data_IF_621377766398
#
_entry.id   IF_621377766398
#
_cell.length_a   1.000
_cell.length_b   1.000
_cell.length_c   1.000
_cell.angle_alpha   90.00
_cell.angle_beta   90.00
_cell.angle_gamma   90.00
#
_symmetry.space_group_name_H-M   'P 1'
#
loop_
_entity.id
_entity.type
_entity.pdbx_description
1 polymer ?
#
# COMPACT_ATOMS: atom_id res chain seq x y z
N UNK A 1 53.90 6.74 -27.11
CA UNK A 1 54.11 8.01 -27.05
C UNK A 1 52.93 9.42 -26.32
N UNK A 2 51.95 9.14 -26.91
CA UNK A 2 50.64 10.48 -26.70
C UNK A 2 50.03 10.32 -25.41
N UNK A 3 49.56 9.41 -25.02
CA UNK A 3 48.36 8.97 -24.32
C UNK A 3 49.16 8.97 -22.90
N UNK A 4 50.54 8.59 -22.50
CA UNK A 4 50.99 8.64 -21.51
C UNK A 4 51.88 9.96 -21.03
N UNK A 5 52.27 10.79 -22.20
CA UNK A 5 53.45 11.83 -21.97
C UNK A 5 52.68 13.23 -22.59
N UNK A 6 51.70 13.56 -22.62
CA UNK A 6 51.11 14.38 -22.94
C UNK A 6 49.51 14.61 -21.70
N UNK A 7 50.16 15.59 -20.54
CA UNK A 7 49.36 15.51 -19.39
C UNK A 7 48.24 16.44 -19.29
N UNK A 8 48.37 17.58 -20.14
CA UNK A 8 47.11 18.43 -20.70
C UNK A 8 46.26 17.67 -21.70
N UNK A 9 44.80 17.90 -21.58
CA UNK A 9 43.51 17.09 -22.53
C UNK A 9 43.26 17.50 -23.36
N UNK A 10 43.17 18.90 -23.70
CA UNK A 10 43.12 19.60 -24.74
C UNK A 10 44.47 19.71 -25.63
N UNK A 11 45.53 19.49 -25.03
CA UNK A 11 46.78 19.23 -25.84
C UNK A 11 47.06 17.85 -26.45
N UNK A 12 46.24 16.87 -25.50
CA UNK A 12 46.91 15.16 -26.42
C UNK A 12 45.43 15.01 -27.37
N UNK A 13 44.48 15.37 -27.27
CA UNK A 13 43.23 15.80 -27.93
C UNK A 13 43.89 16.30 -29.58
N UNK A 14 44.41 17.01 -29.04
CA UNK A 14 44.54 18.17 -30.68
C UNK A 14 45.57 17.09 -31.41
N UNK A 15 47.06 16.77 -30.33
CA UNK A 15 48.02 15.68 -31.07
C UNK A 15 47.12 14.58 -31.71
N UNK A 16 46.33 13.80 -31.00
CA UNK A 16 45.76 12.83 -31.69
C UNK A 16 45.13 13.04 -32.95
N UNK A 17 44.58 14.13 -32.92
CA UNK A 17 43.64 14.65 -34.15
C UNK A 17 44.76 14.70 -35.58
N UNK A 18 46.23 15.51 -34.68
CA UNK A 18 46.99 15.79 -36.15
C UNK A 18 47.63 14.50 -36.54
N UNK A 19 47.55 13.50 -35.75
CA UNK A 19 48.30 11.81 -35.88
C UNK A 19 47.36 11.40 -37.08
N UNK A 20 48.38 10.89 -38.46
CA UNK A 20 47.78 10.25 -39.58
C UNK A 20 47.03 11.04 -40.09
N UNK A 21 46.99 12.12 -40.39
CA UNK A 21 45.63 12.88 -41.06
C UNK A 21 44.80 12.80 -40.43
N UNK A 22 44.64 12.76 -39.57
CA UNK A 22 43.16 12.96 -38.99
C UNK A 22 42.17 11.67 -39.05
N UNK A 23 43.23 10.50 -39.44
CA UNK A 23 42.28 8.95 -39.96
C UNK A 23 42.48 8.65 -38.23
N UNK A 24 43.60 8.43 -37.93
CA UNK A 24 43.24 7.26 -36.42
C UNK A 24 42.15 8.73 -35.55
N UNK A 25 42.16 9.23 -35.61
CA UNK A 25 40.78 10.06 -34.42
C UNK A 25 39.46 9.91 -35.38
N UNK A 26 39.08 9.86 -36.51
CA UNK A 26 37.91 9.68 -37.34
C UNK A 26 37.20 8.11 -37.38
N UNK A 27 38.53 7.77 -37.40
CA UNK A 27 38.23 5.72 -36.89
C UNK A 27 37.84 5.86 -35.24
N UNK A 28 38.51 6.79 -34.57
CA UNK A 28 37.95 6.36 -32.81
C UNK A 28 36.77 7.15 -32.69
N UNK A 29 36.87 8.27 -33.35
CA UNK A 29 34.78 9.29 -33.58
C UNK A 29 33.90 8.34 -34.07
N UNK A 30 34.11 7.45 -34.68
CA UNK A 30 33.16 6.55 -35.53
C UNK A 30 32.88 5.25 -35.01
N UNK A 31 33.90 4.79 -34.49
CA UNK A 31 34.08 3.34 -34.07
C UNK A 31 33.81 3.05 -32.84
N UNK A 32 34.55 4.07 -31.89
CA UNK A 32 35.06 3.61 -30.45
C UNK A 32 34.14 4.91 -29.22
N UNK A 33 34.01 6.10 -29.95
CA UNK A 33 33.40 6.78 -28.37
C UNK A 33 32.03 6.89 -28.36
N UNK A 34 31.25 6.39 -29.44
CA UNK A 34 29.82 6.50 -29.57
C UNK A 34 29.40 5.36 -28.21
N UNK A 35 30.04 3.81 -28.42
CA UNK A 35 29.63 2.88 -27.05
C UNK A 35 30.23 3.88 -25.89
N UNK A 36 31.22 4.59 -25.68
CA UNK A 36 32.12 5.59 -24.41
C UNK A 36 31.32 5.97 -23.90
N UNK A 37 29.91 6.42 -24.46
CA UNK A 37 29.58 7.78 -24.44
C UNK A 37 28.81 7.61 -23.07
N UNK A 38 28.91 8.09 -22.06
CA UNK A 38 27.84 8.07 -21.00
C UNK A 38 26.75 9.16 -20.93
N UNK A 39 25.96 9.18 -20.13
CA UNK A 39 24.94 10.40 -19.75
C UNK A 39 24.95 9.98 -18.18
N UNK A 40 25.38 10.86 -17.44
CA UNK A 40 25.23 10.88 -15.91
C UNK A 40 24.14 11.28 -15.78
N UNK A 41 22.84 11.13 -15.42
CA UNK A 41 21.89 11.86 -15.35
C UNK A 41 21.58 11.77 -13.49
N UNK A 42 21.74 12.85 -12.84
CA UNK A 42 21.19 13.27 -11.36
C UNK A 42 19.78 13.99 -11.41
N UNK A 43 18.90 13.39 -11.03
CA UNK A 43 17.63 13.31 -10.60
C UNK A 43 16.97 13.65 -9.25
N UNK A 44 17.51 15.30 -9.05
CA UNK A 44 16.91 15.56 -7.88
C UNK A 44 15.28 16.37 -7.86
N UNK A 45 14.23 15.79 -7.19
CA UNK A 45 13.09 16.26 -6.91
C UNK A 45 12.89 16.69 -5.58
N UNK A 46 11.96 17.28 -5.36
CA UNK A 46 11.24 17.95 -4.11
C UNK A 46 9.73 17.22 -3.91
N UNK A 47 9.61 16.10 -3.14
CA UNK A 47 8.43 15.59 -3.02
C UNK A 47 6.97 16.86 -2.51
N UNK A 48 6.19 17.17 -2.97
CA UNK A 48 5.55 18.53 -2.89
C UNK A 48 5.00 17.61 -1.44
N UNK A 49 4.90 18.64 -0.66
CA UNK A 49 4.05 18.43 0.86
C UNK A 49 2.78 18.18 0.64
N UNK A 50 2.41 16.78 1.61
CA UNK A 50 0.85 16.50 1.60
C UNK A 50 -0.20 17.28 1.34
N UNK A 51 -1.50 17.39 1.22
CA UNK A 51 -2.41 18.56 1.21
C UNK A 51 -3.24 17.38 1.12
N UNK A 52 -4.34 17.54 2.47
CA UNK A 52 -5.31 16.60 2.35
C UNK A 52 -7.04 17.10 1.94
N UNK A 53 -6.74 18.23 1.14
CA UNK A 53 -7.80 18.51 0.20
C UNK A 53 -7.90 17.96 -1.11
N UNK A 54 -6.66 18.04 -1.54
CA UNK A 54 -5.92 17.41 -2.81
C UNK A 54 -5.93 15.67 -2.66
N UNK A 55 -5.82 15.25 -1.77
CA UNK A 55 -5.90 13.97 -1.61
C UNK A 55 -7.36 13.04 -1.35
N UNK A 56 -7.77 14.29 -0.84
CA UNK A 56 -9.96 13.87 -1.10
C UNK A 56 -9.76 13.78 -2.31
N UNK A 57 -9.54 14.24 -3.79
CA UNK A 57 -9.87 14.46 -4.81
C UNK A 57 -8.60 12.91 -5.81
N UNK A 58 -7.72 13.36 -5.30
CA UNK A 58 -6.98 12.22 -5.94
C UNK A 58 -7.16 10.79 -5.48
N UNK A 59 -7.69 10.54 -4.36
CA UNK A 59 -8.17 9.39 -3.52
C UNK A 59 -9.31 8.35 -4.79
N UNK A 60 -9.99 9.15 -4.90
CA UNK A 60 -11.34 8.60 -6.00
C UNK A 60 -10.72 8.30 -7.18
N UNK A 61 -9.62 8.92 -7.76
CA UNK A 61 -9.06 9.24 -9.34
C UNK A 61 -8.13 8.12 -9.80
N UNK A 62 -6.90 8.28 -8.52
CA UNK A 62 -5.68 7.79 -9.02
C UNK A 62 -5.50 7.42 -7.48
N UNK A 63 -5.97 6.50 -6.47
CA UNK A 63 -5.91 6.12 -5.38
C UNK A 63 -4.11 5.19 -5.29
N UNK A 64 -3.96 4.53 -6.16
CA UNK A 64 -2.40 4.47 -5.94
C UNK A 64 -0.75 5.39 -6.35
N UNK A 65 -1.54 6.45 -5.99
CA UNK A 65 -0.71 7.76 -5.89
C UNK A 65 -0.81 7.98 -4.35
N UNK A 66 -1.69 7.35 -3.67
CA UNK A 66 -1.43 7.51 -2.07
C UNK A 66 -1.20 6.76 -1.16
N UNK A 67 0.10 7.01 -0.42
CA UNK A 67 0.20 5.97 0.16
C UNK A 67 -0.89 5.83 1.57
N UNK A 68 -1.05 4.44 2.06
CA UNK A 68 -2.10 4.42 3.10
C UNK A 68 -2.04 4.97 4.32
N UNK A 69 -0.75 5.79 4.61
CA UNK A 69 -1.08 7.01 5.83
C UNK A 69 -1.78 8.08 5.33
N UNK A 70 -1.66 8.43 4.18
CA UNK A 70 -2.65 9.79 3.23
C UNK A 70 -3.54 9.39 3.28
N UNK A 71 -4.37 8.46 3.21
CA UNK A 71 -5.71 7.56 2.84
C UNK A 71 -6.40 7.55 4.33
N UNK A 72 -5.73 7.34 5.80
CA UNK A 72 -5.99 7.63 7.33
C UNK A 72 -6.30 8.94 7.05
N UNK A 73 -5.14 9.79 6.85
CA UNK A 73 -5.37 11.14 7.04
C UNK A 73 -6.98 11.76 6.16
N UNK A 74 -6.84 11.16 5.40
CA UNK A 74 -8.44 11.66 4.62
C UNK A 74 -9.35 11.53 5.29
N UNK A 75 -9.26 9.79 5.88
CA UNK A 75 -10.56 9.32 6.57
C UNK A 75 -10.86 10.06 7.69
N UNK A 76 -9.77 10.49 8.54
CA UNK A 76 -10.03 11.31 9.71
C UNK A 76 -10.71 12.80 9.01
N UNK A 77 -10.87 12.97 8.38
CA UNK A 77 -11.70 14.25 7.87
C UNK A 77 -12.83 14.03 7.97
N UNK A 78 -13.43 12.55 8.07
CA UNK A 78 -15.17 12.33 8.01
C UNK A 78 -15.33 11.76 9.29
N UNK A 79 -16.78 12.13 9.09
CA UNK A 79 -17.05 11.43 10.68
C UNK A 79 -16.82 9.44 10.65
N UNK A 80 -16.82 8.91 11.71
CA UNK A 80 -16.61 7.52 11.72
C UNK A 80 -17.66 6.73 11.12
N UNK A 81 -18.80 7.27 10.86
CA UNK A 81 -20.15 7.03 10.81
C UNK A 81 -20.36 7.40 9.87
N UNK A 82 -20.13 7.84 9.05
CA UNK A 82 -20.10 8.38 7.55
C UNK A 82 -19.74 7.74 6.26
N UNK A 83 -20.62 7.71 4.82
CA UNK A 83 -20.39 6.99 3.74
C UNK A 83 -18.78 7.28 3.00
N UNK A 84 -18.22 8.54 3.25
CA UNK A 84 -17.20 8.78 3.42
C UNK A 84 -15.81 8.08 3.74
N UNK A 85 -15.91 8.00 5.16
CA UNK A 85 -15.25 7.10 5.95
C UNK A 85 -15.07 5.80 5.46
N UNK A 86 -16.11 5.22 5.19
CA UNK A 86 -16.29 3.81 4.57
C UNK A 86 -15.71 3.77 3.48
N UNK A 87 -15.92 4.80 2.21
CA UNK A 87 -15.65 4.35 0.88
C UNK A 87 -13.72 4.91 1.41
N UNK A 88 -13.52 5.48 1.79
CA UNK A 88 -12.03 5.51 2.04
C UNK A 88 -11.15 4.43 2.72
N UNK A 89 -11.71 3.44 3.37
CA UNK A 89 -11.11 2.33 4.00
C UNK A 89 -11.55 1.15 2.67
N UNK A 90 -12.48 1.40 2.00
CA UNK A 90 -12.90 0.48 0.98
C UNK A 90 -11.61 0.45 -0.20
N UNK A 91 -11.31 1.88 -0.15
CA UNK A 91 -10.61 2.03 -1.77
C UNK A 91 -9.05 1.75 -1.06
N UNK A 92 -8.62 1.86 0.53
CA UNK A 92 -7.69 1.34 0.90
C UNK A 92 -7.38 0.02 1.20
N UNK A 93 -8.14 -0.90 1.27
CA UNK A 93 -8.55 -1.95 1.04
C UNK A 93 -8.22 -2.74 -0.08
N UNK A 94 -8.47 -2.19 -0.96
CA UNK A 94 -8.37 -2.71 -2.27
C UNK A 94 -7.12 -2.43 -2.91
N UNK A 95 -6.38 -1.04 -2.16
CA UNK A 95 -4.86 -0.71 -2.72
C UNK A 95 -3.70 -1.32 -1.65
N UNK A 96 -4.63 -2.11 -0.75
CA UNK A 96 -3.59 -2.05 0.45
C UNK A 96 -3.82 -3.50 1.02
N UNK A 97 -4.17 -4.64 0.05
CA UNK A 97 -4.84 -5.70 0.66
C UNK A 97 -3.92 -6.38 1.59
N UNK A 98 -3.19 -5.97 2.20
CA UNK A 98 -2.45 -7.35 3.02
C UNK A 98 -2.32 -6.22 3.82
N UNK A 99 -2.87 -4.96 4.17
CA UNK A 99 -2.90 -3.61 5.18
C UNK A 99 -3.98 -4.04 6.51
N UNK A 100 -3.77 -4.88 7.45
CA UNK A 100 -4.71 -5.43 8.23
C UNK A 100 -5.26 -4.54 8.88
N UNK A 101 -5.30 -3.22 9.43
CA UNK A 101 -5.86 -2.05 9.38
C UNK A 101 -6.77 -1.56 8.31
N UNK A 102 -6.52 -1.45 7.47
CA UNK A 102 -7.86 -0.94 6.36
C UNK A 102 -8.56 -2.11 6.33
N UNK A 103 -8.60 -3.48 6.29
CA UNK A 103 -9.36 -4.56 5.92
C UNK A 103 -10.33 -4.52 7.27
N UNK A 104 -9.99 -4.31 8.18
CA UNK A 104 -10.67 -4.06 9.32
C UNK A 104 -11.91 -3.07 9.29
N UNK A 105 -11.36 -1.49 9.31
CA UNK A 105 -11.80 -0.52 9.05
C UNK A 105 -13.21 -1.11 8.15
N UNK A 106 -13.07 -1.59 7.01
CA UNK A 106 -13.67 -1.61 6.08
C UNK A 106 -14.47 -2.87 6.19
N UNK A 107 -14.20 -3.85 6.73
CA UNK A 107 -15.06 -4.81 8.00
C UNK A 107 -15.88 -4.26 9.18
N UNK A 108 -15.97 -3.32 9.77
CA UNK A 108 -16.74 -3.08 10.85
C UNK A 108 -17.40 -1.65 9.53
N UNK A 109 -17.19 -1.05 9.04
CA UNK A 109 -17.98 -0.20 8.37
C UNK A 109 -19.22 -1.05 7.45
N UNK A 110 -19.33 -2.37 6.60
CA UNK A 110 -20.11 -3.38 6.09
C UNK A 110 -20.57 -3.89 7.12
N UNK A 111 -20.30 -4.59 8.64
CA UNK A 111 -21.06 -5.01 9.72
C UNK A 111 -22.15 -3.85 10.02
N UNK A 112 -21.28 -2.55 10.72
CA UNK A 112 -22.42 -1.44 11.44
C UNK A 112 -24.04 -1.79 9.69
N UNK A 113 -23.24 -1.85 8.64
CA UNK A 113 -24.57 -2.07 7.87
C UNK A 113 -25.26 -3.10 7.97
N UNK A 114 -25.33 -4.03 8.20
CA UNK A 114 -25.88 -5.21 8.28
C UNK A 114 -25.13 -6.28 7.49
N UNK A 115 -24.39 -6.06 6.46
CA UNK A 115 -23.66 -6.66 5.30
C UNK A 115 -22.58 -7.43 5.29
N UNK A 116 -22.96 -8.73 6.36
CA UNK A 116 -22.12 -9.98 6.78
C UNK A 116 -21.48 -10.38 5.75
N UNK A 117 -21.65 -10.45 4.51
CA UNK A 117 -20.89 -11.21 3.48
C UNK A 117 -20.10 -10.04 3.12
N UNK A 118 -20.06 -9.16 2.67
CA UNK A 118 -19.29 -8.03 2.39
C UNK A 118 -17.81 -7.83 3.52
N UNK A 119 -18.28 -7.86 5.04
CA UNK A 119 -17.45 -7.93 5.83
C UNK A 119 -16.40 -9.28 5.32
N UNK A 120 -17.17 -10.21 5.46
CA UNK A 120 -16.39 -11.63 5.66
C UNK A 120 -15.40 -11.29 4.28
N UNK A 121 -15.45 -10.51 3.16
CA UNK A 121 -14.64 -10.68 1.93
C UNK A 121 -13.70 -9.45 2.15
N UNK A 122 -13.39 -8.47 3.39
CA UNK A 122 -12.33 -7.79 3.82
C UNK A 122 -11.68 -8.47 4.63
N UNK A 123 -12.20 -9.42 5.77
CA UNK A 123 -11.82 -9.82 6.40
C UNK A 123 -10.74 -11.03 6.52
N UNK A 124 -11.19 -11.87 5.09
CA UNK A 124 -10.13 -13.18 4.38
C UNK A 124 -8.94 -12.31 3.91
N UNK A 125 -9.02 -11.30 3.53
CA UNK A 125 -7.44 -11.09 3.46
C UNK A 125 -6.42 -10.80 4.86
N UNK A 126 -6.92 -9.97 5.89
CA UNK A 126 -6.13 -10.15 6.75
C UNK A 126 -6.59 -11.03 7.71
N UNK A 127 -6.88 -12.14 8.22
CA UNK A 127 -7.90 -12.68 8.72
C UNK A 127 -7.10 -13.10 10.29
N UNK A 128 -6.15 -12.51 10.85
CA UNK A 128 -5.63 -13.31 12.25
C UNK A 128 -5.04 -12.82 12.64
N UNK A 129 -5.46 -11.34 12.88
CA UNK A 129 -5.83 -10.93 14.55
C UNK A 129 -5.98 -10.84 15.15
N UNK A 130 -6.55 -10.82 16.02
CA UNK A 130 -7.48 -11.03 17.11
C UNK A 130 -8.68 -10.19 16.86
N UNK A 131 -8.42 -8.97 16.58
CA UNK A 131 -9.42 -8.28 16.29
C UNK A 131 -10.29 -8.44 14.90
N UNK A 132 -9.58 -9.03 13.92
CA UNK A 132 -9.85 -9.76 12.62
C UNK A 132 -11.07 -11.12 13.47
N UNK A 133 -10.77 -12.13 13.69
CA UNK A 133 -11.19 -12.72 14.46
C UNK A 133 -12.65 -12.56 15.36
N UNK A 134 -12.54 -11.36 16.06
CA UNK A 134 -13.77 -11.16 16.46
C UNK A 134 -14.69 -10.65 15.61
N UNK A 135 -14.15 -10.10 14.73
CA UNK A 135 -15.17 -9.59 13.38
C UNK A 135 -15.50 -10.81 12.66
N UNK A 136 -14.80 -11.27 12.44
CA UNK A 136 -15.07 -12.81 11.63
C UNK A 136 -16.35 -13.61 12.70
N UNK A 137 -16.37 -13.69 13.80
CA UNK A 137 -17.18 -13.95 15.02
C UNK A 137 -18.38 -13.74 14.47
N UNK A 138 -18.80 -11.80 14.66
CA UNK A 138 -19.84 -10.91 14.61
C UNK A 138 -20.29 -11.54 12.95
N UNK A 139 -19.61 -11.82 11.93
CA UNK A 139 -19.89 -11.66 10.67
C UNK A 139 -20.66 -13.22 10.69
N UNK A 140 -20.17 -14.10 11.23
CA UNK A 140 -21.23 -15.28 11.04
C UNK A 140 -22.39 -15.19 12.24
N UNK A 141 -22.31 -14.63 13.34
CA UNK A 141 -23.47 -14.35 13.90
C UNK A 141 -24.31 -13.87 13.17
N UNK A 142 -24.30 -13.01 12.33
CA UNK A 142 -25.27 -12.02 11.52
C UNK A 142 -25.92 -13.10 10.32
N UNK A 143 -24.87 -13.93 9.82
CA UNK A 143 -25.36 -14.90 9.16
C UNK A 143 -26.27 -16.08 9.72
N UNK A 144 -26.64 -16.28 11.05
CA UNK A 144 -27.28 -17.31 11.84
C UNK A 144 -26.14 -18.77 11.77
N UNK A 145 -24.96 -18.63 11.90
CA UNK A 145 -23.45 -19.57 11.96
C UNK A 145 -23.07 -19.41 13.30
N UNK A 146 -24.01 -19.67 13.75
CA UNK A 146 -23.60 -19.53 15.94
C UNK A 146 -22.43 -20.98 15.92
N UNK A 147 -22.23 -21.75 15.53
CA UNK A 147 -21.15 -22.98 15.39
C UNK A 147 -19.65 -22.03 15.25
N UNK A 148 -19.45 -21.26 13.59
CA UNK A 148 -18.51 -20.63 13.26
C UNK A 148 -17.84 -19.55 13.95
N UNK A 149 -19.28 -18.64 14.38
CA UNK A 149 -19.10 -17.65 15.22
C UNK A 149 -18.34 -17.71 16.18
N UNK A 150 -18.50 -18.86 17.38
CA UNK A 150 -18.14 -19.42 18.71
C UNK A 150 -16.75 -20.21 18.21
N UNK A 151 -16.33 -20.54 17.31
CA UNK A 151 -14.99 -20.90 17.12
C UNK A 151 -14.28 -19.40 17.06
N UNK A 152 -14.83 -18.93 16.18
CA UNK A 152 -13.89 -17.30 15.93
C UNK A 152 -13.64 -16.69 17.46
N UNK A 153 -14.71 -16.27 17.93
CA UNK A 153 -14.54 -15.47 18.90
C UNK A 153 -14.04 -16.38 20.28
N UNK A 154 -13.69 -17.84 20.49
CA UNK A 154 -12.97 -18.59 21.26
C UNK A 154 -11.14 -18.30 20.77
N UNK A 155 -11.12 -18.27 19.38
CA UNK A 155 -9.28 -18.16 18.74
C UNK A 155 -9.69 -16.13 18.87
N UNK A 156 -10.32 -15.48 18.91
CA UNK A 156 -9.92 -14.54 19.03
C UNK A 156 -9.62 -14.21 21.14
N UNK A 157 -10.07 -14.36 21.84
CA UNK A 157 -10.02 -14.72 22.71
C UNK A 157 -9.08 -14.88 23.42
N UNK A 158 -8.48 -16.36 22.94
CA UNK A 158 -7.15 -17.25 23.06
C UNK A 158 -6.00 -16.07 22.71
N UNK A 159 -6.77 -15.26 21.52
CA UNK A 159 -5.04 -14.21 20.78
C UNK A 159 -5.48 -13.02 22.06
N UNK A 160 -5.88 -12.71 23.12
CA UNK A 160 -5.94 -11.59 23.99
C UNK A 160 -7.38 -10.34 23.53
N UNK A 161 -8.17 -10.97 22.76
CA UNK A 161 -8.96 -9.75 22.22
C UNK A 161 -10.21 -10.01 23.76
N UNK A 162 -10.83 -8.86 23.90
CA UNK A 162 -11.27 -8.57 25.23
C UNK A 162 -12.74 -8.61 24.90
N UNK A 163 -13.15 -7.44 23.62
CA UNK A 163 -14.57 -7.53 23.31
C UNK A 163 -15.26 -8.93 22.37
N UNK A 164 -14.50 -9.78 22.01
CA UNK A 164 -14.51 -11.60 21.81
C UNK A 164 -15.55 -11.99 22.67
N UNK A 165 -14.79 -11.60 23.73
CA UNK A 165 -15.11 -12.35 25.19
C UNK A 165 -16.95 -12.05 25.58
N UNK A 166 -16.90 -10.65 25.44
CA UNK A 166 -18.31 -9.87 25.19
C UNK A 166 -19.18 -10.33 24.41
N UNK A 167 -19.04 -10.63 23.44
CA UNK A 167 -19.61 -10.85 22.01
C UNK A 167 -20.04 -12.71 21.98
N UNK A 168 -18.54 -13.24 22.47
CA UNK A 168 -19.31 -14.44 22.70
C UNK A 168 -20.60 -15.37 23.86
N UNK A 169 -20.44 -13.99 25.00
CA UNK A 169 -21.27 -14.08 26.14
C UNK A 169 -22.82 -14.34 25.43
N UNK A 170 -22.94 -12.46 24.27
CA UNK A 170 -24.40 -12.22 23.66
C UNK A 170 -24.27 -13.63 22.37
N UNK A 171 -23.97 -14.10 22.29
CA UNK A 171 -24.20 -15.14 21.31
C UNK A 171 -24.68 -16.37 22.19
N UNK A 172 -23.71 -16.79 23.52
CA UNK A 172 -24.49 -17.69 23.52
C UNK A 172 -25.95 -18.05 24.56
N UNK A 173 -25.69 -16.47 25.32
CA UNK A 173 -27.48 -16.45 25.70
C UNK A 173 -28.67 -15.98 24.15
N UNK A 174 -28.14 -15.47 23.42
CA UNK A 174 -28.76 -15.53 22.34
C UNK A 174 -29.22 -17.26 21.58
N UNK A 175 -28.49 -18.00 22.07
CA UNK A 175 -28.81 -19.60 21.66
C UNK A 175 -29.34 -19.97 22.57
N UNK A 176 -29.07 -19.69 24.00
CA UNK A 176 -29.71 -20.59 25.14
C UNK A 176 -31.41 -20.08 25.37
N UNK A 177 -31.99 -18.52 24.57
CA UNK A 177 -33.36 -17.97 24.44
C UNK A 177 -33.76 -18.76 23.94
N UNK A 178 -33.77 -19.38 22.54
CA UNK A 178 -33.94 -19.96 21.16
C UNK A 178 -34.10 -21.47 20.98
N UNK A 179 -33.82 -22.13 22.20
CA UNK A 179 -33.77 -23.25 22.20
C UNK A 179 -35.14 -23.62 23.30
#
# INVERSE_FOLDING_TARGET
EIIDNVSDYDARDARIIALDNGQTYNRLLRDFYPPLRRNDYNIAYVSRPFNVEEAKKIIKTRPKLLSLNEMYLVAKTYPEDSPEYKTVFDIACENFPDAEVACINAAVGELRSGKADDALRHLQKCPNSPEAKNLLGVAYTLKGDNERASDYFKQAIQAGNTDARHNAEQLQQYTEDNM
#
